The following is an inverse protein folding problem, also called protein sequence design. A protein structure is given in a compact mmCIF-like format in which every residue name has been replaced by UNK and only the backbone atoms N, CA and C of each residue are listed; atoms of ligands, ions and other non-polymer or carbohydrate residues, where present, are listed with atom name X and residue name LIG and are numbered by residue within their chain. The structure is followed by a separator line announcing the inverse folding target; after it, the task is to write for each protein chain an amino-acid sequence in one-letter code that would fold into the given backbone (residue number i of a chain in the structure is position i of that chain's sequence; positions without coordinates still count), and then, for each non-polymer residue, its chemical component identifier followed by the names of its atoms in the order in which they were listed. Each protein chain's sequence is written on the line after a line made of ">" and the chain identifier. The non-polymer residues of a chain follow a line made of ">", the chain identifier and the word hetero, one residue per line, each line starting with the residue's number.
data_IF_031673075759
#
_entry.id   IF_031673075759
#
_cell.length_a   1.000
_cell.length_b   1.000
_cell.length_c   1.000
_cell.angle_alpha   90.00
_cell.angle_beta   90.00
_cell.angle_gamma   90.00
#
_symmetry.space_group_name_H-M   'P 1'
#
loop_
_entity.id
_entity.type
_entity.pdbx_description
1 polymer ?
#
# COMPACT_ATOMS: atom_id res chain seq x y z
N UNK A 1 6.56 -18.76 13.22
CA UNK A 1 7.86 -16.88 14.08
C UNK A 1 7.08 -16.82 15.35
N UNK A 2 7.87 -17.15 16.22
CA UNK A 2 7.60 -16.69 17.66
C UNK A 2 8.56 -14.68 17.68
N UNK A 3 7.11 -14.11 18.34
CA UNK A 3 7.73 -13.00 18.65
C UNK A 3 7.32 -12.46 20.12
N UNK A 4 8.43 -12.22 21.02
CA UNK A 4 8.62 -11.77 22.05
C UNK A 4 8.32 -10.23 21.83
N UNK A 5 7.37 -9.69 23.10
CA UNK A 5 7.25 -8.25 23.36
C UNK A 5 7.40 -8.05 24.84
N UNK A 6 8.28 -7.19 25.22
CA UNK A 6 8.87 -7.07 26.72
C UNK A 6 8.62 -5.17 26.59
N UNK A 7 7.61 -4.97 27.69
CA UNK A 7 7.17 -3.96 28.40
C UNK A 7 7.64 -3.27 29.75
N UNK A 8 7.25 -2.04 29.84
CA UNK A 8 7.96 -1.89 31.00
C UNK A 8 6.54 -0.83 31.80
N UNK A 9 6.61 -0.33 33.07
CA UNK A 9 5.24 -0.09 33.93
C UNK A 9 3.87 0.49 32.83
N UNK A 10 4.22 1.32 32.28
CA UNK A 10 3.25 2.17 31.35
C UNK A 10 2.68 1.40 30.30
N UNK A 11 3.47 0.10 30.05
CA UNK A 11 2.57 -0.89 28.65
C UNK A 11 2.99 -0.47 27.74
N UNK A 12 2.65 -1.58 26.48
CA UNK A 12 2.81 -0.70 25.04
C UNK A 12 1.63 -0.63 24.76
N UNK A 13 1.53 -0.12 23.44
CA UNK A 13 0.01 -0.28 22.26
C UNK A 13 0.78 -0.55 21.27
N UNK A 14 0.47 -1.54 20.53
CA UNK A 14 1.44 -2.28 19.17
C UNK A 14 0.60 -2.96 18.15
N UNK A 15 0.91 -2.86 16.67
CA UNK A 15 0.36 -3.67 15.79
C UNK A 15 1.12 -4.26 15.48
N UNK A 16 1.34 -6.04 15.58
CA UNK A 16 1.85 -6.36 14.80
C UNK A 16 1.54 -7.24 13.25
N UNK A 17 2.12 -6.92 12.02
CA UNK A 17 1.29 -6.82 10.89
C UNK A 17 2.11 -7.66 10.48
N UNK A 18 1.95 -9.12 9.60
CA UNK A 18 2.72 -9.96 8.64
C UNK A 18 1.78 -10.33 7.66
N UNK A 19 2.50 -10.59 6.57
CA UNK A 19 1.42 -11.05 5.12
C UNK A 19 2.83 -11.54 4.27
N UNK A 20 2.48 -12.16 3.51
CA UNK A 20 2.73 -13.04 2.07
C UNK A 20 3.43 -12.01 0.87
N UNK A 21 4.79 -12.22 1.01
CA UNK A 21 5.41 -11.30 -0.26
C UNK A 21 4.17 -11.51 -1.16
N UNK A 22 3.74 -10.69 -2.21
CA UNK A 22 3.28 -10.70 -3.26
C UNK A 22 3.91 -10.45 -4.36
N UNK A 23 5.36 -10.49 -3.80
CA UNK A 23 6.58 -10.27 -5.20
C UNK A 23 5.81 -10.28 -7.02
N UNK A 24 5.39 -8.85 -6.77
CA UNK A 24 4.92 -8.35 -8.12
C UNK A 24 5.41 -6.63 -8.49
N UNK A 25 6.21 -6.40 -8.86
CA UNK A 25 6.10 -4.98 -9.29
C UNK A 25 6.12 -3.90 -8.48
N UNK A 26 6.48 -3.07 -8.21
CA UNK A 26 5.63 -2.08 -7.21
C UNK A 26 5.92 -0.29 -7.76
N UNK A 27 4.99 0.09 -8.69
CA UNK A 27 5.21 1.40 -8.97
C UNK A 27 4.61 2.46 -8.33
N UNK A 28 5.06 3.26 -7.52
CA UNK A 28 4.03 4.46 -6.37
C UNK A 28 4.52 5.54 -7.15
N UNK A 29 3.21 6.79 -6.82
CA UNK A 29 3.42 8.24 -7.05
C UNK A 29 2.43 8.70 -6.22
N UNK A 30 2.39 9.08 -5.11
CA UNK A 30 1.97 9.89 -4.27
C UNK A 30 0.78 8.80 -3.88
N UNK A 31 -0.53 8.74 -3.69
CA UNK A 31 -1.43 8.22 -3.36
C UNK A 31 -2.41 7.21 -3.96
N UNK A 32 -1.24 6.70 -5.43
CA UNK A 32 -1.60 5.81 -6.34
C UNK A 32 -0.53 4.64 -6.16
N UNK A 33 -0.90 3.24 -6.44
CA UNK A 33 0.13 2.64 -6.62
C UNK A 33 -0.40 1.79 -7.84
N UNK A 34 0.71 0.97 -8.20
CA UNK A 34 0.35 0.14 -9.50
C UNK A 34 1.34 -0.80 -9.41
N UNK A 35 1.40 -1.76 -10.73
CA UNK A 35 2.87 -2.83 -10.97
C UNK A 35 3.70 -2.04 -11.64
N UNK A 36 3.27 -1.13 -12.32
CA UNK A 36 4.03 -0.66 -13.78
C UNK A 36 4.12 0.72 -13.90
N UNK A 37 5.73 1.28 -14.47
CA UNK A 37 5.17 2.94 -14.76
C UNK A 37 4.13 3.71 -15.45
N UNK A 38 4.29 2.82 -17.03
CA UNK A 38 2.97 3.26 -17.86
C UNK A 38 1.43 3.07 -16.95
N UNK A 39 0.99 2.11 -16.32
CA UNK A 39 -0.11 2.09 -15.33
C UNK A 39 -0.46 3.09 -14.38
N UNK A 40 0.88 3.53 -13.74
CA UNK A 40 0.89 4.70 -12.97
C UNK A 40 0.86 6.26 -13.60
N UNK A 41 0.80 6.55 -14.75
CA UNK A 41 1.02 7.35 -15.82
C UNK A 41 -0.49 7.69 -16.16
N UNK A 42 -0.86 6.52 -17.05
CA UNK A 42 -2.28 6.28 -17.20
C UNK A 42 -3.06 6.19 -16.19
N UNK A 43 -3.18 6.01 -14.74
CA UNK A 43 -3.61 6.18 -13.79
C UNK A 43 -3.80 8.09 -13.32
N UNK A 44 -2.96 8.54 -13.46
CA UNK A 44 -2.77 9.89 -13.20
C UNK A 44 -3.58 11.08 -14.37
N UNK A 45 -3.18 10.16 -16.11
CA UNK A 45 -4.28 11.14 -16.84
C UNK A 45 -5.45 10.63 -16.30
N UNK A 46 -5.87 9.17 -16.12
CA UNK A 46 -7.52 8.85 -15.67
C UNK A 46 -7.69 10.15 -14.37
N UNK A 47 -7.40 10.26 -13.88
CA UNK A 47 -7.75 10.86 -12.29
C UNK A 47 -7.92 12.87 -12.57
N UNK A 48 -7.09 13.16 -13.86
CA UNK A 48 -6.79 14.53 -13.86
C UNK A 48 -8.19 14.94 -15.25
N UNK A 49 -8.45 13.49 -15.88
CA UNK A 49 -9.91 13.79 -16.76
C UNK A 49 -11.01 13.66 -15.84
N UNK A 50 -11.09 12.95 -14.75
CA UNK A 50 -12.29 12.40 -13.65
C UNK A 50 -13.08 11.15 -13.82
N UNK A 51 -12.14 10.40 -14.81
CA UNK A 51 -12.24 9.30 -14.96
C UNK A 51 -12.08 8.22 -14.14
N UNK A 52 -11.45 8.54 -13.70
CA UNK A 52 -10.28 7.87 -12.91
C UNK A 52 -11.15 6.46 -12.04
N UNK A 53 -11.95 6.79 -11.47
CA UNK A 53 -13.47 5.82 -10.90
C UNK A 53 -14.05 5.22 -12.18
N UNK A 54 -14.60 4.31 -12.32
CA UNK A 54 -15.76 3.45 -13.33
C UNK A 54 -16.96 3.25 -12.40
N UNK A 55 -18.13 3.67 -13.07
CA UNK A 55 -19.11 2.98 -12.49
C UNK A 55 -19.52 1.85 -13.25
N UNK A 56 -19.66 0.30 -13.02
CA UNK A 56 -20.13 -0.57 -13.73
C UNK A 56 -21.57 -0.94 -13.90
#
# INVERSE_FOLDING_TARGET
>A
MTHAVSVGQEGVRFLLISGKPLKEPVACGGPTVMNTREGLEQAFVELRKGNFVRHD
#
